data_IF_246209584753
#
_entry.id   IF_246209584753
#
_cell.length_a   1.000
_cell.length_b   1.000
_cell.length_c   1.000
_cell.angle_alpha   90.00
_cell.angle_beta   90.00
_cell.angle_gamma   90.00
#
_symmetry.space_group_name_H-M   'P 1'
#
loop_
_entity.id
_entity.type
_entity.pdbx_description
1 polymer ?
#
# COMPACT_ATOMS: atom_id res chain seq x y z
N UNK A 1 -18.90 -3.62 0.21
CA UNK A 1 -18.87 -2.18 1.56
C UNK A 1 -17.85 -1.98 2.20
N UNK A 2 -16.85 -1.08 2.33
CA UNK A 2 -15.76 -1.24 3.39
C UNK A 2 -16.38 -0.48 4.62
N UNK A 3 -16.83 -0.95 5.56
CA UNK A 3 -17.38 -0.31 6.93
C UNK A 3 -16.60 -0.53 7.61
N UNK A 4 -14.96 -0.09 7.94
CA UNK A 4 -14.23 -0.33 9.52
C UNK A 4 -13.70 1.10 9.62
N UNK A 5 -13.97 1.67 10.34
CA UNK A 5 -13.42 2.66 10.54
C UNK A 5 -11.99 2.39 11.59
N UNK A 6 -11.79 1.46 11.81
CA UNK A 6 -10.12 1.01 12.19
C UNK A 6 -9.57 0.79 11.10
N UNK A 7 -9.95 -0.05 10.44
CA UNK A 7 -9.11 -0.09 9.36
C UNK A 7 -8.90 0.84 8.36
N UNK A 8 -9.42 2.34 8.32
CA UNK A 8 -9.72 3.41 7.80
C UNK A 8 -8.13 4.16 9.15
N UNK A 9 -8.41 3.87 10.11
CA UNK A 9 -7.16 4.63 11.05
C UNK A 9 -5.94 3.52 10.64
N UNK A 10 -6.04 2.58 10.50
CA UNK A 10 -4.76 1.77 10.44
C UNK A 10 -3.96 1.86 9.02
N UNK A 11 -4.67 1.94 7.71
CA UNK A 11 -4.34 2.87 6.74
C UNK A 11 -3.90 4.32 6.55
N UNK A 12 -4.32 5.03 7.38
CA UNK A 12 -4.34 6.13 7.54
C UNK A 12 -2.35 6.31 8.27
N UNK A 13 -2.69 5.30 9.26
CA UNK A 13 -0.98 5.32 10.45
C UNK A 13 -0.15 4.55 9.17
N UNK A 14 -0.41 3.41 8.66
CA UNK A 14 0.83 3.32 7.76
C UNK A 14 1.48 4.56 6.64
N UNK A 15 0.55 4.94 5.84
CA UNK A 15 0.71 6.05 5.07
C UNK A 15 1.40 6.58 5.68
N UNK A 16 1.39 7.22 6.97
CA UNK A 16 1.61 8.38 8.18
C UNK A 16 3.27 8.04 7.71
N UNK A 17 3.67 6.43 8.01
CA UNK A 17 4.80 6.06 8.50
C UNK A 17 5.31 5.61 6.70
N UNK A 18 4.81 5.51 5.64
CA UNK A 18 5.50 5.13 4.61
C UNK A 18 5.66 6.56 3.88
N UNK A 19 5.01 7.95 4.30
CA UNK A 19 5.35 8.57 3.28
C UNK A 19 6.29 9.68 3.60
N UNK A 20 7.53 9.96 3.26
CA UNK A 20 8.86 11.14 3.76
C UNK A 20 7.72 12.13 4.23
N UNK A 21 6.77 12.95 3.87
CA UNK A 21 6.56 13.95 3.82
C UNK A 21 5.21 13.67 3.77
N UNK A 22 3.78 14.82 4.55
CA UNK A 22 2.69 15.01 4.26
C UNK A 22 2.34 15.61 3.24
N UNK A 23 2.78 16.39 1.93
CA UNK A 23 2.62 16.68 1.01
C UNK A 23 2.96 15.43 -0.13
N UNK A 24 3.71 14.30 0.35
CA UNK A 24 3.83 13.40 -0.60
C UNK A 24 2.67 12.96 -1.36
N UNK A 25 3.05 12.60 -2.46
CA UNK A 25 2.01 12.20 -3.76
C UNK A 25 1.91 10.66 -3.29
N UNK A 26 0.44 10.23 -3.26
CA UNK A 26 0.29 8.58 -3.00
C UNK A 26 -0.68 8.11 -4.39
N UNK A 27 0.18 7.27 -5.18
CA UNK A 27 0.09 6.45 -6.09
C UNK A 27 -1.55 5.33 -5.13
N UNK A 28 -2.19 5.07 -6.37
CA UNK A 28 -3.54 3.91 -6.15
C UNK A 28 -3.78 3.07 -7.32
N UNK A 29 -3.42 2.00 -6.99
CA UNK A 29 -3.72 0.95 -8.23
C UNK A 29 -4.95 0.78 -8.68
N UNK A 30 -5.57 0.94 -9.93
CA UNK A 30 -7.23 0.69 -10.32
C UNK A 30 -8.20 -0.05 -9.49
N UNK A 31 -7.33 -1.16 -9.00
CA UNK A 31 -8.00 -2.25 -8.35
C UNK A 31 -8.52 -1.84 -6.94
N UNK A 32 -7.76 -0.80 -6.89
CA UNK A 32 -8.72 -0.28 -4.95
C UNK A 32 -8.55 1.41 -5.42
N UNK A 33 -9.88 1.71 -6.09
CA UNK A 33 -10.76 3.01 -6.61
C UNK A 33 -11.49 3.35 -5.47
N UNK A 34 -11.75 2.66 -4.63
CA UNK A 34 -12.60 2.25 -3.30
C UNK A 34 -11.55 3.22 -2.37
N UNK A 35 -10.28 3.02 -2.43
CA UNK A 35 -9.09 3.25 -1.40
C UNK A 35 -8.84 4.43 -2.00
N UNK A 36 -8.67 5.24 -3.46
CA UNK A 36 -8.11 6.40 -3.88
C UNK A 36 -9.48 7.40 -3.65
N UNK A 37 -10.80 7.14 -3.66
CA UNK A 37 -11.66 8.05 -3.49
C UNK A 37 -11.67 8.31 -1.70
N UNK A 38 -11.58 7.09 -0.70
CA UNK A 38 -11.55 7.61 0.37
C UNK A 38 -10.73 8.36 0.83
N UNK A 39 -9.53 8.21 0.59
CA UNK A 39 -8.20 9.13 0.61
C UNK A 39 -8.51 10.38 0.35
N UNK A 40 -8.66 10.44 -0.79
CA UNK A 40 -9.35 12.27 -1.16
C UNK A 40 -10.47 12.50 -0.31
N UNK A 41 -10.95 11.93 -0.11
CA UNK A 41 -12.52 12.45 0.60
C UNK A 41 -11.45 12.93 2.04
N UNK A 42 -10.60 12.56 2.81
CA UNK A 42 -9.94 12.86 3.31
C UNK A 42 -8.82 13.89 3.32
N UNK A 43 -8.76 14.12 2.33
CA UNK A 43 -7.64 15.50 1.87
C UNK A 43 -6.70 15.22 1.49
N UNK A 44 -6.46 13.65 1.37
CA UNK A 44 -4.61 13.06 1.01
C UNK A 44 -4.56 13.24 -0.55
N UNK A 45 -3.48 13.82 -0.95
CA UNK A 45 -3.04 14.12 -2.41
C UNK A 45 -3.18 12.84 -2.67
N UNK A 46 -3.94 11.99 -3.52
CA UNK A 46 -3.44 10.74 -4.51
C UNK A 46 -3.60 10.82 -6.06
N UNK A 47 -3.00 9.75 -6.69
CA UNK A 47 -2.96 9.78 -7.98
C UNK A 47 -3.37 8.24 -8.34
N UNK A 48 -4.75 8.18 -9.18
CA UNK A 48 -5.73 6.95 -9.04
C UNK A 48 -4.75 6.41 -10.28
N UNK A 49 -5.16 5.05 -10.53
CA UNK A 49 -4.68 4.40 -11.37
C UNK A 49 -2.99 4.02 -11.87
N UNK A 50 -2.15 4.27 -10.26
CA UNK A 50 -1.22 4.53 -10.75
C UNK A 50 -0.28 3.16 -10.44
N UNK A 51 1.06 3.05 -11.83
CA UNK A 51 2.02 1.99 -11.89
C UNK A 51 3.19 2.51 -11.40
N UNK A 52 4.38 1.65 -10.69
CA UNK A 52 5.55 1.76 -10.65
C UNK A 52 6.35 3.23 -11.16
N UNK A 53 6.01 2.97 -12.12
CA UNK A 53 6.91 4.16 -13.09
C UNK A 53 6.53 4.94 -12.91
N UNK A 54 5.58 5.52 -12.23
CA UNK A 54 5.25 7.09 -11.64
C UNK A 54 5.72 7.64 -10.68
N UNK A 55 6.04 8.89 -10.42
CA UNK A 55 6.79 10.34 -9.43
C UNK A 55 6.07 9.89 -8.31
N UNK A 56 6.19 9.04 -7.74
CA UNK A 56 5.23 9.12 -6.65
C UNK A 56 6.49 8.69 -5.18
N UNK A 57 5.93 9.11 -3.49
CA UNK A 57 6.79 8.96 -2.96
C UNK A 57 6.01 7.34 -2.18
N UNK A 58 4.77 7.51 -2.41
CA UNK A 58 4.08 5.81 -1.64
C UNK A 58 3.25 5.66 -3.04
N UNK A 59 2.96 4.07 -3.44
CA UNK A 59 2.64 3.21 -4.26
C UNK A 59 1.33 2.52 -3.42
N UNK A 60 0.36 2.47 -3.98
CA UNK A 60 -0.77 1.45 -2.75
C UNK A 60 -1.47 -0.01 -3.58
N UNK A 61 -1.23 -0.84 -3.71
CA UNK A 61 -1.89 -2.00 -4.68
C UNK A 61 -1.95 -3.48 -4.11
N UNK A 62 -2.55 -4.40 -4.78
CA UNK A 62 -2.98 -5.88 -4.25
C UNK A 62 -2.10 -6.88 -5.03
N UNK A 63 -1.68 -7.79 -4.07
CA UNK A 63 -0.35 -8.79 -4.01
C UNK A 63 -1.18 -10.08 -5.14
N UNK A 64 -0.97 -9.71 -6.71
CA UNK A 64 -1.29 -10.49 -7.38
C UNK A 64 -0.88 -10.56 -8.60
N UNK A 65 0.54 -9.68 -8.75
CA UNK A 65 1.17 -10.26 -10.14
C UNK A 65 2.88 -9.69 -9.80
N UNK A 66 3.29 -10.85 -9.65
CA UNK A 66 5.03 -11.17 -10.05
C UNK A 66 5.54 -10.82 -11.25
N UNK A 67 4.81 -10.38 -11.99
CA UNK A 67 5.17 -9.63 -13.52
C UNK A 67 5.91 -8.23 -13.54
N UNK A 68 5.72 -7.90 -11.87
CA UNK A 68 5.66 -6.57 -11.39
C UNK A 68 7.04 -6.27 -10.61
N UNK A 69 7.50 -7.70 -10.25
CA UNK A 69 7.67 -7.70 -8.82
C UNK A 69 9.63 -6.81 -9.09
N UNK A 70 10.14 -6.90 -10.32
CA UNK A 70 11.56 -6.33 -10.33
C UNK A 70 10.95 -4.26 -10.36
N UNK A 71 9.91 -4.22 -11.19
CA UNK A 71 9.82 -2.44 -10.71
C UNK A 71 9.23 -2.20 -9.30
N UNK A 72 8.64 -2.96 -8.70
CA UNK A 72 8.29 -2.69 -6.98
C UNK A 72 9.36 -3.09 -6.66
N UNK A 73 10.60 -3.22 -6.78
CA UNK A 73 11.70 -3.27 -5.98
C UNK A 73 12.21 -1.98 -6.26
N UNK A 74 12.58 -1.98 -7.86
CA UNK A 74 13.31 -0.69 -8.21
C UNK A 74 12.62 0.40 -7.59
N UNK A 75 11.18 0.54 -7.34
CA UNK A 75 10.62 1.50 -6.86
C UNK A 75 11.22 1.74 -5.33
N UNK A 76 10.87 0.86 -4.81
CA UNK A 76 11.40 0.76 -3.53
C UNK A 76 13.04 1.16 -2.93
N UNK A 77 13.77 0.92 -3.83
CA UNK A 77 15.15 1.08 -4.23
C UNK A 77 15.36 2.45 -3.79
N UNK A 78 14.50 3.19 -5.01
CA UNK A 78 14.67 4.41 -5.48
C UNK A 78 14.04 5.54 -3.96
N UNK A 79 13.68 4.73 -3.06
CA UNK A 79 13.13 5.08 -1.62
C UNK A 79 11.42 5.49 -1.08
N UNK A 80 10.60 4.95 -2.52
CA UNK A 80 9.59 4.36 -2.75
C UNK A 80 8.88 3.90 -1.48
N UNK A 81 7.49 4.02 -1.02
CA UNK A 81 6.82 3.59 0.20
C UNK A 81 5.95 2.30 -0.28
N UNK A 82 5.88 1.07 -0.40
CA UNK A 82 5.08 0.08 -0.64
C UNK A 82 3.77 0.16 0.03
N UNK A 83 2.50 0.08 0.22
CA UNK A 83 1.56 -0.48 0.49
C UNK A 83 0.63 -1.70 0.23
N UNK A 84 0.70 -2.85 0.13
CA UNK A 84 0.64 -3.82 -0.58
C UNK A 84 -0.48 -4.83 0.18
N UNK A 85 -1.77 -5.14 -0.49
CA UNK A 85 -3.20 -5.58 0.27
C UNK A 85 -3.12 -6.88 -0.46
N UNK A 86 -2.70 -7.99 0.06
CA UNK A 86 -2.70 -9.73 -0.43
C UNK A 86 -4.00 -10.34 0.15
N UNK A 87 -4.96 -11.28 -0.51
CA UNK A 87 -5.74 -11.78 0.36
C UNK A 87 -5.27 -13.21 0.88
N UNK A 88 -6.17 -13.73 1.78
CA UNK A 88 -5.54 -14.83 2.77
C UNK A 88 -6.64 -15.66 2.57
N UNK A 89 -7.31 -15.30 1.73
CA UNK A 89 -9.03 -16.71 1.42
C UNK A 89 -8.24 -18.20 1.62
N UNK A 90 -6.74 -18.65 0.96
CA UNK A 90 -6.45 -19.60 0.69
C UNK A 90 -6.11 -20.61 2.23
N UNK A 91 -5.66 -19.45 3.14
CA UNK A 91 -5.11 -19.84 4.69
C UNK A 91 -6.30 -19.90 5.42
N UNK A 92 -7.42 -18.75 5.13
CA UNK A 92 -8.83 -18.66 6.13
C UNK A 92 -9.84 -19.86 5.86
N UNK A 93 -9.32 -20.63 4.82
CA UNK A 93 -10.34 -21.86 4.26
C UNK A 93 -9.51 -22.96 5.00
N UNK A 94 -8.06 -23.26 5.57
CA UNK A 94 -7.41 -23.89 5.85
C UNK A 94 -7.57 -23.61 7.64
N UNK A 95 -7.48 -22.74 7.67
CA UNK A 95 -7.24 -22.06 9.45
C UNK A 95 -8.22 -21.88 10.12
N UNK A 96 -9.37 -21.33 9.40
CA UNK A 96 -10.34 -20.47 10.30
C UNK A 96 -10.26 -18.85 10.32
N UNK A 97 -10.52 -18.45 10.48
CA UNK A 97 -10.95 -16.58 10.78
C UNK A 97 -10.18 -16.33 11.96
N UNK A 98 -9.71 -17.26 12.78
CA UNK A 98 -8.64 -16.57 13.91
C UNK A 98 -7.06 -15.99 13.19
N UNK A 99 -7.03 -14.79 13.90
CA UNK A 99 -5.54 -14.33 13.30
C UNK A 99 -5.97 -13.42 12.19
N UNK A 100 -6.35 -13.45 11.72
CA UNK A 100 -6.99 -12.31 10.24
C UNK A 100 -7.67 -11.82 10.51
N UNK A 101 -6.94 -9.99 10.50
CA UNK A 101 -7.48 -8.95 11.08
C UNK A 101 -8.66 -8.64 10.06
N UNK A 102 -8.69 -9.16 8.74
CA UNK A 102 -9.54 -9.44 7.66
C UNK A 102 -9.32 -10.44 6.50
N UNK A 103 -10.09 -10.85 5.77
CA UNK A 103 -9.60 -12.09 4.33
C UNK A 103 -8.49 -11.00 3.71
N UNK A 104 -7.76 -10.08 3.68
CA UNK A 104 -6.58 -9.20 3.23
C UNK A 104 -5.61 -8.82 4.19
N UNK A 105 -4.72 -9.92 4.05
CA UNK A 105 -3.35 -9.32 4.94
C UNK A 105 -2.95 -8.27 4.08
N UNK A 106 -2.01 -7.53 4.74
CA UNK A 106 -1.48 -5.88 4.36
C UNK A 106 0.25 -6.87 4.95
N UNK A 107 0.93 -6.34 3.71
CA UNK A 107 2.46 -6.22 4.07
C UNK A 107 2.25 -4.65 3.54
N UNK A 108 3.25 -4.20 4.58
CA UNK A 108 4.36 -2.88 4.63
C UNK A 108 5.91 -3.62 4.38
N UNK A 109 6.32 -2.11 3.77
CA UNK A 109 7.57 -2.87 3.08
C UNK A 109 8.01 -0.97 2.84
N UNK A 110 9.16 -0.76 4.06
CA UNK A 110 9.42 0.40 3.25
C UNK A 110 11.53 0.08 3.49
N UNK A 111 11.72 -0.04 2.74
CA UNK A 111 13.31 -0.75 2.83
C UNK A 111 14.17 0.86 2.34
N UNK A 112 14.49 1.41 3.61
CA UNK A 112 15.67 2.49 3.81
C UNK A 112 16.66 1.74 2.69
N UNK A 113 17.03 2.48 1.60
CA UNK A 113 18.92 2.02 0.76
C UNK A 113 19.20 2.69 2.46
N UNK A 114 19.92 1.74 3.30
CA UNK A 114 20.78 2.14 4.24
C UNK A 114 21.98 3.06 2.92
N UNK A 115 22.02 4.51 3.88
CA UNK A 115 22.75 6.00 3.23
C UNK A 115 24.15 4.67 3.16
N UNK A 116 24.89 4.99 2.17
CA UNK A 116 26.44 4.20 2.48
C UNK A 116 27.35 5.60 2.40
N UNK A 117 26.98 6.01 3.97
CA UNK A 117 27.98 6.96 4.46
C UNK A 117 29.59 6.42 4.21
N UNK A 118 30.04 6.94 3.50
CA UNK A 118 31.63 7.50 3.26
C UNK A 118 32.47 6.23 3.24
#
# INVERSE_FOLDING_TARGET
>A
MIRLPQFLLFIKNALDWLRPSPTTLVGVHRSLDALSNLLLSKGIKVQPHATPGDSLGVLCRVAYNSALADDLVQFVQRGGGLLIGGQTWHWSYQHGKEGVLYPWILVFSKYASVEKER
#
